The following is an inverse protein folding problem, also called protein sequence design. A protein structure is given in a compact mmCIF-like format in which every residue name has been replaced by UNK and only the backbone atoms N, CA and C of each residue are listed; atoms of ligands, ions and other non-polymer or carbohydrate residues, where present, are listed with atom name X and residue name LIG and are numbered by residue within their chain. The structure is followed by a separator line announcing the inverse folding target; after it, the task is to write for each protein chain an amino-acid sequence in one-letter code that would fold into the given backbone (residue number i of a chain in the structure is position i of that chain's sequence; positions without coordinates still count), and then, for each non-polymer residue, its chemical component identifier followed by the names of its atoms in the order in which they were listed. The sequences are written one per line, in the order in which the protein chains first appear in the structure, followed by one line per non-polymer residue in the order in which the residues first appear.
data_IF_223293391133
#
_entry.id   IF_223293391133
#
_cell.length_a   1.000
_cell.length_b   1.000
_cell.length_c   1.000
_cell.angle_alpha   90.00
_cell.angle_beta   90.00
_cell.angle_gamma   90.00
#
_symmetry.space_group_name_H-M   'P 1'
#
loop_
_entity.id
_entity.type
_entity.pdbx_description
1 polymer ?
#
# COMPACT_ATOMS: atom_id res chain seq x y z
N UNK A 1 11.39 -15.16 -19.03
CA UNK A 1 11.97 -14.23 -18.40
C UNK A 1 11.05 -13.22 -17.95
N UNK A 2 11.75 -13.15 -16.38
CA UNK A 2 10.97 -12.54 -15.71
C UNK A 2 11.42 -10.59 -15.79
N UNK A 3 10.02 -9.91 -15.83
CA UNK A 3 10.32 -8.25 -15.72
C UNK A 3 10.38 -7.67 -15.01
N UNK A 4 11.67 -7.04 -14.90
CA UNK A 4 11.36 -6.44 -13.53
C UNK A 4 10.97 -4.76 -14.23
N UNK A 5 9.64 -4.66 -13.28
CA UNK A 5 9.28 -3.02 -12.87
C UNK A 5 9.93 -2.18 -12.19
N UNK A 6 10.41 -0.95 -12.03
CA UNK A 6 10.73 -0.21 -11.40
C UNK A 6 9.40 0.83 -10.83
N UNK A 7 9.34 1.04 -9.35
CA UNK A 7 8.35 1.72 -8.99
C UNK A 7 8.45 3.27 -8.99
N UNK A 8 7.85 4.12 -9.08
CA UNK A 8 8.38 5.64 -9.02
C UNK A 8 8.75 5.94 -7.76
N UNK A 9 9.94 6.88 -7.70
CA UNK A 9 10.10 7.41 -6.61
C UNK A 9 9.06 8.23 -5.20
N UNK A 10 8.34 8.29 -5.95
CA UNK A 10 6.71 9.10 -5.02
C UNK A 10 5.96 7.56 -4.90
N UNK A 11 5.80 6.54 -5.58
CA UNK A 11 5.49 5.60 -5.23
C UNK A 11 5.96 4.79 -4.09
N UNK A 12 7.64 4.42 -4.54
CA UNK A 12 8.52 4.22 -3.58
C UNK A 12 8.62 5.10 -1.51
N UNK A 13 8.32 6.13 -1.78
CA UNK A 13 8.35 6.90 -0.61
C UNK A 13 6.63 6.66 -0.06
N UNK A 14 5.92 6.70 -0.51
CA UNK A 14 4.36 6.51 -0.25
C UNK A 14 4.82 5.34 0.69
N UNK A 15 5.14 3.95 0.02
CA UNK A 15 5.35 2.42 0.89
C UNK A 15 6.43 2.75 1.54
N UNK A 16 7.33 3.54 2.19
CA UNK A 16 7.86 3.55 2.74
C UNK A 16 7.02 4.25 4.16
N UNK A 17 6.19 5.01 3.60
CA UNK A 17 5.64 5.90 4.92
C UNK A 17 4.13 4.68 5.18
N UNK A 18 3.94 4.17 4.17
CA UNK A 18 2.97 2.68 5.10
C UNK A 18 4.10 1.82 6.12
N UNK A 19 4.97 1.56 5.95
CA UNK A 19 5.95 0.55 6.66
C UNK A 19 5.99 1.50 7.67
N UNK A 20 6.48 2.70 8.23
CA UNK A 20 7.23 3.38 9.18
C UNK A 20 5.37 3.84 9.85
N UNK A 21 4.61 4.24 9.33
CA UNK A 21 3.25 4.43 10.21
C UNK A 21 2.42 2.59 10.81
N UNK A 22 3.30 2.03 10.18
CA UNK A 22 2.46 0.30 10.45
C UNK A 22 0.93 -0.35 9.93
N UNK A 23 0.57 -0.79 10.80
CA UNK A 23 -0.79 -1.77 10.44
C UNK A 23 -1.86 -0.89 10.93
N UNK A 24 -2.20 -0.56 9.46
CA UNK A 24 -3.75 0.30 9.35
C UNK A 24 -3.27 1.62 8.76
N UNK A 25 -2.52 2.07 7.99
CA UNK A 25 -2.01 3.57 7.58
C UNK A 25 -3.07 3.89 6.71
N UNK A 26 -3.65 4.97 7.21
CA UNK A 26 -4.78 6.02 5.92
C UNK A 26 -4.38 6.84 5.06
N UNK A 27 -4.80 6.95 4.08
CA UNK A 27 -4.47 7.94 3.01
C UNK A 27 -4.12 9.53 3.93
N UNK A 28 -5.10 10.46 4.76
CA UNK A 28 -4.62 10.73 5.47
C UNK A 28 -3.12 11.09 6.18
N UNK A 29 -3.20 10.01 7.29
CA UNK A 29 -1.84 9.56 8.05
C UNK A 29 -0.71 9.69 7.03
N UNK A 30 -0.70 8.91 5.96
CA UNK A 30 0.22 8.99 4.77
C UNK A 30 0.78 10.39 4.36
N UNK A 31 -0.65 10.76 4.08
CA UNK A 31 -0.42 12.52 3.50
C UNK A 31 0.41 13.37 4.67
N UNK A 32 -0.23 13.09 5.81
CA UNK A 32 0.88 14.43 6.72
C UNK A 32 2.21 13.64 7.24
N UNK A 33 2.44 12.31 6.92
CA UNK A 33 3.83 12.14 7.61
C UNK A 33 4.80 12.09 6.53
N UNK A 34 4.29 12.20 4.49
CA UNK A 34 5.07 13.14 3.40
C UNK A 34 5.03 14.22 3.85
N UNK A 35 3.97 14.95 4.36
CA UNK A 35 3.87 16.82 4.57
C UNK A 35 5.01 16.84 5.16
N UNK A 36 4.93 16.46 6.57
CA UNK A 36 6.42 16.76 7.81
C UNK A 36 7.18 16.42 7.16
N UNK A 37 7.59 15.07 6.69
CA UNK A 37 9.27 14.20 6.16
C UNK A 37 9.50 15.39 5.41
N UNK A 38 9.15 16.12 4.23
CA UNK A 38 9.33 16.81 3.46
C UNK A 38 9.23 18.70 3.90
N UNK A 39 8.74 18.71 4.87
CA UNK A 39 8.59 20.33 5.15
C UNK A 39 7.37 21.03 3.68
N UNK A 40 7.55 19.89 2.68
CA UNK A 40 6.27 20.88 2.01
C UNK A 40 5.03 20.26 1.93
N UNK A 41 3.74 20.91 1.59
CA UNK A 41 2.32 20.41 1.81
C UNK A 41 3.12 19.05 0.58
N UNK A 42 2.62 18.25 0.53
CA UNK A 42 1.54 17.00 -0.21
C UNK A 42 0.42 16.97 -0.59
N UNK A 43 0.21 16.99 -1.96
CA UNK A 43 -1.32 16.73 -2.55
C UNK A 43 -2.17 15.59 -2.42
N UNK A 44 -3.41 15.83 -1.71
CA UNK A 44 -3.97 14.21 -1.69
C UNK A 44 -4.52 13.89 -2.85
N UNK A 45 -4.52 13.77 -3.92
CA UNK A 45 -4.71 13.22 -5.50
C UNK A 45 -3.55 12.59 -5.32
N UNK A 46 -2.37 12.75 -5.35
CA UNK A 46 -0.95 12.42 -5.73
C UNK A 46 -0.95 11.33 -5.07
N UNK A 47 -1.00 11.36 -3.31
CA UNK A 47 -1.21 10.49 -2.37
C UNK A 47 -1.95 9.09 -2.80
N UNK A 48 -3.59 9.40 -2.80
CA UNK A 48 -4.68 8.25 -3.87
C UNK A 48 -4.04 7.82 -5.05
N UNK A 49 -3.46 8.43 -6.09
CA UNK A 49 -3.17 7.80 -6.98
C UNK A 49 -1.79 6.79 -6.61
N UNK A 50 -0.80 7.29 -5.94
CA UNK A 50 0.05 6.26 -5.66
C UNK A 50 -0.55 5.34 -4.72
N UNK A 51 -1.35 5.13 -3.78
CA UNK A 51 -1.88 4.08 -3.05
C UNK A 51 -2.68 3.43 -3.52
N UNK A 52 -3.43 3.74 -4.76
CA UNK A 52 -4.24 2.86 -5.82
C UNK A 52 -3.17 1.72 -7.08
N UNK A 53 -1.63 2.72 -7.08
CA UNK A 53 -1.10 1.87 -7.94
C UNK A 53 -0.03 0.83 -7.22
N UNK A 54 0.02 1.01 -6.25
CA UNK A 54 0.92 0.24 -5.68
C UNK A 54 -0.13 -1.07 -4.73
N UNK A 55 -1.90 -0.08 -4.68
CA UNK A 55 -2.81 -1.82 -4.50
C UNK A 55 -2.76 -2.51 -5.83
N UNK A 56 -3.13 -2.08 -6.62
CA UNK A 56 -3.01 -2.59 -8.18
C UNK A 56 -1.61 -3.41 -8.48
N UNK A 57 -0.61 -3.27 -7.75
CA UNK A 57 0.57 -3.92 -8.04
C UNK A 57 0.87 -4.58 -6.71
N UNK A 58 -0.24 -5.00 -6.23
CA UNK A 58 0.07 -5.93 -4.51
C UNK A 58 0.84 -5.92 -3.82
N UNK A 59 1.50 -4.49 -4.09
CA UNK A 59 2.60 -4.36 -2.91
C UNK A 59 1.82 -3.66 -1.65
N UNK A 60 0.62 -3.42 -1.62
CA UNK A 60 -0.47 -2.84 -0.58
C UNK A 60 -1.39 -3.53 -0.28
N UNK A 61 -1.93 -4.09 0.86
CA UNK A 61 -3.57 -4.61 0.79
C UNK A 61 -4.38 -3.09 1.12
N UNK A 62 -5.54 -3.06 1.11
CA UNK A 62 -6.25 -2.00 0.73
C UNK A 62 -7.90 -2.56 1.63
N UNK A 63 -8.19 -2.45 3.16
CA UNK A 63 -9.14 -2.66 3.93
C UNK A 63 -10.05 -1.55 4.73
N UNK A 64 -11.39 -1.54 4.06
CA UNK A 64 -12.32 -0.68 4.68
C UNK A 64 -12.12 -0.70 5.79
N UNK A 65 -12.52 0.34 6.98
CA UNK A 65 -13.07 0.06 8.38
C UNK A 65 -14.07 -0.01 8.50
N UNK A 66 -14.35 -1.06 9.37
CA UNK A 66 -15.76 -1.58 9.58
C UNK A 66 -15.98 -0.01 10.15
N UNK A 67 -17.15 0.72 10.02
CA UNK A 67 -17.61 1.81 11.31
C UNK A 67 -18.66 1.86 12.34
N UNK A 68 -18.28 0.40 12.23
CA UNK A 68 -18.78 -0.45 14.03
C UNK A 68 -17.79 -0.63 15.16
N UNK A 69 -16.34 -0.36 14.90
CA UNK A 69 -15.29 -0.40 15.14
C UNK A 69 -15.24 1.00 16.18
N UNK A 70 -15.38 1.76 15.57
CA UNK A 70 -15.13 3.48 15.95
C UNK A 70 -16.24 4.07 16.93
N UNK A 71 -15.87 3.93 18.28
CA UNK A 71 -16.95 4.33 19.15
C UNK A 71 -17.38 5.76 19.03
N UNK A 72 -18.31 6.67 18.14
CA UNK A 72 -18.42 7.88 18.09
C UNK A 72 -17.89 7.77 16.44
N UNK A 73 -18.93 8.25 15.35
CA UNK A 73 -18.87 9.26 13.93
C UNK A 73 -17.99 8.77 13.60
N UNK A 74 -17.10 7.54 13.00
CA UNK A 74 -16.06 7.24 11.95
C UNK A 74 -16.43 7.07 10.86
N UNK A 75 -16.67 7.88 9.66
CA UNK A 75 -16.80 7.38 8.08
C UNK A 75 -16.19 6.36 8.19
N UNK A 76 -16.40 5.32 7.34
CA UNK A 76 -15.28 4.28 6.67
C UNK A 76 -14.42 5.33 5.77
N UNK A 77 -13.00 4.33 6.51
CA UNK A 77 -11.91 4.87 6.14
C UNK A 77 -11.12 3.76 5.28
N UNK A 78 -10.40 4.38 4.18
CA UNK A 78 -9.99 2.76 3.42
C UNK A 78 -8.39 2.85 4.08
N UNK A 79 -7.39 1.91 4.82
CA UNK A 79 -6.60 2.05 5.52
C UNK A 79 -5.65 0.67 4.84
N UNK A 80 -4.29 1.18 4.77
CA UNK A 80 -3.10 0.16 3.96
C UNK A 80 -2.22 -0.33 4.59
N UNK A 81 -2.06 -1.50 4.15
CA UNK A 81 -1.04 -2.80 5.13
C UNK A 81 0.18 -2.99 4.10
N UNK A 82 1.21 -3.04 4.30
CA UNK A 82 1.90 -3.60 3.53
C UNK A 82 2.01 -5.19 3.35
N UNK A 83 1.62 -5.46 2.04
CA UNK A 83 2.16 -7.59 1.39
C UNK A 83 3.47 -7.70 2.11
N UNK A 84 3.91 -8.92 1.46
CA UNK A 84 4.87 -9.60 1.82
C UNK A 84 5.59 -9.21 0.27
N UNK A 85 5.19 -9.25 -0.82
CA UNK A 85 5.86 -7.94 -1.99
C UNK A 85 6.09 -6.99 -1.69
N UNK A 86 5.15 -6.43 -1.51
CA UNK A 86 5.49 -4.55 -0.87
C UNK A 86 6.98 -4.57 -0.19
N UNK A 87 6.43 -5.51 1.08
CA UNK A 87 7.79 -5.65 1.80
C UNK A 87 9.63 -5.71 1.21
N UNK A 88 9.21 -6.94 0.32
CA UNK A 88 10.42 -7.34 -0.49
C UNK A 88 10.74 -6.22 -1.78
N UNK A 89 9.85 -5.43 -1.87
CA UNK A 89 10.63 -4.50 -3.05
C UNK A 89 11.11 -3.13 -2.06
N UNK A 90 10.92 -2.96 -0.88
CA UNK A 90 11.38 -2.42 0.18
C UNK A 90 12.89 -2.66 0.58
N UNK A 91 13.02 -3.62 0.49
CA UNK A 91 14.17 -4.58 0.95
C UNK A 91 15.30 -4.09 -0.67
N UNK A 92 14.64 -4.51 -1.79
CA UNK A 92 15.21 -4.41 -3.10
C UNK A 92 15.40 -2.88 -3.71
N UNK A 93 15.35 -1.73 -2.64
CA UNK A 93 15.86 -0.23 -3.22
C UNK A 93 14.37 0.21 -3.92
N UNK A 94 13.05 -0.66 -4.86
CA UNK A 94 12.26 -0.18 -5.14
C UNK A 94 12.22 -0.95 -6.43
N UNK A 95 12.48 -2.37 -6.82
CA UNK A 95 13.13 -3.31 -7.98
C UNK A 95 11.50 -4.43 -7.25
N UNK A 96 10.62 -4.32 -8.55
CA UNK A 96 9.49 -5.29 -8.69
C UNK A 96 9.65 -5.95 -9.51
N UNK A 97 9.99 -7.40 -9.14
CA UNK A 97 10.17 -8.50 -9.68
C UNK A 97 8.33 -9.19 -10.19
N UNK A 98 7.90 -9.03 -11.49
CA UNK A 98 6.47 -9.33 -12.04
C UNK A 98 6.47 -10.76 -12.23
N UNK A 99 7.22 -11.73 -12.03
CA UNK A 99 7.47 -13.11 -11.56
C UNK A 99 7.26 -13.56 -10.60
N UNK A 100 7.23 -12.71 -9.30
CA UNK A 100 7.27 -12.84 -7.79
C UNK A 100 5.73 -12.71 -7.64
N UNK A 101 5.00 -11.50 -8.23
CA UNK A 101 3.71 -11.53 -8.13
C UNK A 101 2.68 -12.31 -8.49
N UNK A 102 2.88 -12.94 -9.93
CA UNK A 102 2.33 -14.05 -10.31
C UNK A 102 2.06 -15.24 -9.58
N UNK A 103 3.22 -15.46 -9.48
CA UNK A 103 3.91 -16.63 -8.19
C UNK A 103 2.70 -16.98 -7.18
N UNK A 104 1.93 -15.90 -6.46
CA UNK A 104 1.33 -16.01 -5.33
C UNK A 104 0.13 -15.99 -5.70
N UNK A 105 -0.16 -15.63 -6.98
CA UNK A 105 -2.43 -15.84 -6.72
C UNK A 105 -2.38 -17.03 -7.22
N UNK A 106 -1.63 -18.25 -7.43
CA UNK A 106 -2.28 -19.44 -7.89
C UNK A 106 -2.47 -20.09 -6.17
N UNK A 107 -1.99 -19.48 -5.30
CA UNK A 107 -1.98 -20.32 -3.80
C UNK A 107 -3.08 -19.38 -2.62
N UNK A 108 -3.86 -18.91 -3.17
CA UNK A 108 -5.08 -18.29 -2.29
C UNK A 108 -6.62 -18.61 -2.83
N UNK A 109 -6.45 -19.18 -4.40
CA UNK A 109 -8.30 -19.60 -5.20
C UNK A 109 -8.41 -20.85 -4.47
N UNK A 110 -8.43 -21.66 -3.22
CA UNK A 110 -8.41 -23.09 -3.22
C UNK A 110 -8.99 -23.09 -1.64
N UNK A 111 -10.60 -23.04 -1.53
CA UNK A 111 -11.17 -23.08 -0.38
C UNK A 111 -12.68 -22.09 -0.73
N UNK A 112 -13.54 -22.78 -1.83
CA UNK A 112 -15.08 -22.42 -1.63
C UNK A 112 -15.42 -23.83 -0.98
N UNK A 113 -16.43 -23.46 -0.20
CA UNK A 113 -17.10 -24.39 0.69
C UNK A 113 -18.53 -24.76 -0.27
N UNK A 114 -18.87 -26.12 -0.56
CA UNK A 114 -20.19 -26.50 -1.24
C UNK A 114 -21.32 -26.09 -0.01
#
# INVERSE_FOLDING_TARGET
MSEIRLIGDFQFEVLKAIKLLGVKASGIMVKNHLTELKGKPVHSPQVYSALKKLNELELVSSQQTNPGALKRRGRPQLVYSLTKPGQAVLRSGGAVNIGDLYGQVSKEGSTMPI
#
